data_IF_938530067300
#
_entry.id   IF_938530067300
#
_cell.length_a   1.000
_cell.length_b   1.000
_cell.length_c   1.000
_cell.angle_alpha   90.00
_cell.angle_beta   90.00
_cell.angle_gamma   90.00
#
_symmetry.space_group_name_H-M   'P 1'
#
loop_
_entity.id
_entity.type
_entity.pdbx_description
1 polymer ?
#
# COMPACT_ATOMS: atom_id res chain seq x y z
N UNK A 1 16.08 -44.51 -20.79
CA UNK A 1 16.64 -43.51 -19.78
C UNK A 1 17.31 -41.87 -20.44
N UNK A 2 17.77 -42.27 -21.36
CA UNK A 2 18.23 -40.98 -21.72
C UNK A 2 16.80 -40.03 -22.10
N UNK A 3 15.70 -40.70 -22.55
CA UNK A 3 14.57 -40.28 -22.86
C UNK A 3 14.26 -39.76 -21.98
N UNK A 4 14.07 -40.09 -21.04
CA UNK A 4 13.33 -39.16 -19.86
C UNK A 4 13.99 -38.14 -19.08
N UNK A 5 15.30 -38.20 -19.49
CA UNK A 5 15.95 -36.91 -19.18
C UNK A 5 15.35 -35.92 -19.81
N UNK A 6 15.85 -35.76 -21.34
CA UNK A 6 15.15 -35.11 -22.08
C UNK A 6 13.97 -34.88 -22.08
N UNK A 7 12.89 -35.38 -21.85
CA UNK A 7 11.42 -34.73 -21.66
C UNK A 7 11.56 -34.02 -20.42
N UNK A 8 12.48 -34.62 -19.25
CA UNK A 8 12.74 -33.34 -17.75
C UNK A 8 12.44 -31.91 -18.72
N UNK A 9 14.25 -31.81 -19.26
CA UNK A 9 14.51 -30.63 -19.78
C UNK A 9 13.55 -29.88 -20.16
N UNK A 10 12.74 -30.66 -21.17
CA UNK A 10 11.59 -29.53 -21.73
C UNK A 10 10.57 -29.47 -21.27
N UNK A 11 10.05 -29.89 -20.49
CA UNK A 11 9.62 -29.44 -18.93
C UNK A 11 10.06 -28.10 -18.51
N UNK A 12 11.26 -28.35 -17.73
CA UNK A 12 11.53 -26.90 -17.36
C UNK A 12 11.60 -25.75 -18.44
N UNK A 13 12.12 -26.13 -19.30
CA UNK A 13 11.66 -24.96 -20.40
C UNK A 13 10.87 -24.53 -20.33
N UNK A 14 9.95 -24.99 -20.60
CA UNK A 14 8.20 -24.81 -20.82
C UNK A 14 7.93 -23.97 -19.33
N UNK A 15 8.09 -24.40 -18.29
CA UNK A 15 7.50 -23.68 -17.21
C UNK A 15 8.60 -22.25 -16.41
N UNK A 16 9.93 -22.63 -17.00
CA UNK A 16 10.19 -21.30 -17.02
C UNK A 16 9.60 -20.15 -18.29
N UNK A 17 9.77 -20.43 -19.31
CA UNK A 17 8.89 -19.88 -20.23
C UNK A 17 7.47 -18.70 -19.88
N UNK A 18 6.58 -19.82 -19.39
CA UNK A 18 5.33 -19.49 -18.91
C UNK A 18 5.35 -18.35 -17.80
N UNK A 19 6.54 -18.64 -16.98
CA UNK A 19 6.45 -17.97 -15.56
C UNK A 19 7.13 -16.66 -16.27
N UNK A 20 8.23 -16.88 -16.73
CA UNK A 20 8.38 -15.56 -17.41
C UNK A 20 7.48 -14.34 -17.88
N UNK A 21 6.67 -14.70 -18.62
CA UNK A 21 5.96 -14.20 -19.92
C UNK A 21 4.91 -13.90 -18.88
N UNK A 22 4.23 -14.55 -17.90
CA UNK A 22 3.57 -13.57 -16.84
C UNK A 22 3.98 -12.45 -16.35
N UNK A 23 4.69 -12.43 -15.79
CA UNK A 23 5.54 -11.15 -15.05
C UNK A 23 5.89 -10.27 -16.14
N UNK A 24 6.33 -10.23 -17.45
CA UNK A 24 5.90 -9.37 -18.39
C UNK A 24 4.82 -8.46 -18.87
N UNK A 25 3.92 -9.87 -18.48
CA UNK A 25 2.66 -9.18 -19.20
C UNK A 25 2.23 -8.81 -17.97
N UNK A 26 2.64 -8.77 -16.84
CA UNK A 26 2.14 -7.39 -15.55
C UNK A 26 2.52 -6.26 -15.27
N UNK A 27 4.01 -6.72 -15.83
CA UNK A 27 4.63 -5.08 -15.66
C UNK A 27 4.28 -4.27 -17.33
N UNK A 28 4.25 -4.87 -18.27
CA UNK A 28 3.67 -4.44 -19.54
C UNK A 28 2.62 -3.40 -19.57
N UNK A 29 1.20 -4.36 -19.17
CA UNK A 29 0.31 -3.69 -18.88
C UNK A 29 0.02 -2.62 -17.83
N UNK A 30 0.65 -2.61 -16.28
CA UNK A 30 0.52 -1.24 -15.68
C UNK A 30 0.87 0.19 -16.11
N UNK A 31 2.03 -0.42 -16.97
CA UNK A 31 2.76 1.14 -16.78
C UNK A 31 1.46 2.43 -17.87
N UNK A 32 0.96 1.25 -18.86
CA UNK A 32 -0.17 2.73 -19.33
C UNK A 32 -0.47 3.61 -18.30
N UNK A 33 -1.31 2.82 -17.43
CA UNK A 33 -1.72 3.20 -16.31
C UNK A 33 -1.32 4.14 -15.47
N UNK A 34 -0.17 3.85 -15.15
CA UNK A 34 0.32 4.57 -14.37
C UNK A 34 0.91 6.01 -15.13
N UNK A 35 1.04 5.54 -16.16
CA UNK A 35 1.63 6.93 -17.08
C UNK A 35 0.47 8.03 -16.04
N UNK A 36 -0.76 7.82 -15.62
CA UNK A 36 -1.08 8.74 -14.91
C UNK A 36 -0.97 9.26 -13.74
N UNK A 37 -0.21 7.98 -13.36
CA UNK A 37 0.02 8.28 -12.19
C UNK A 37 -0.28 9.00 -11.35
N UNK A 38 -2.12 9.25 -11.27
CA UNK A 38 -2.40 9.73 -10.34
C UNK A 38 -2.46 8.95 -8.90
N UNK A 39 -2.37 7.69 -8.55
CA UNK A 39 -1.93 6.63 -7.52
C UNK A 39 -0.60 6.93 -6.92
N UNK A 40 -0.84 7.32 -5.67
CA UNK A 40 0.63 7.04 -5.00
C UNK A 40 0.58 6.15 -3.75
N UNK A 41 1.58 6.05 -3.45
CA UNK A 41 1.85 4.83 -2.57
C UNK A 41 2.76 4.77 -1.41
N UNK A 42 2.31 4.31 -0.05
CA UNK A 42 3.50 4.80 0.85
C UNK A 42 3.39 3.35 1.86
N UNK A 43 4.61 2.96 2.16
CA UNK A 43 4.53 1.68 3.09
C UNK A 43 4.63 2.78 4.80
N UNK A 44 3.53 1.96 5.25
CA UNK A 44 3.60 2.60 7.00
C UNK A 44 4.42 1.75 7.81
N UNK A 45 5.25 2.19 8.29
CA UNK A 45 6.35 1.95 9.12
C UNK A 45 5.93 2.44 10.82
N UNK A 46 5.73 1.38 11.86
CA UNK A 46 6.24 1.87 12.87
C UNK A 46 6.98 2.41 13.82
N UNK A 47 7.16 2.53 15.11
CA UNK A 47 8.31 3.50 15.81
C UNK A 47 9.58 2.36 15.53
N UNK A 48 9.85 1.22 15.43
CA UNK A 48 10.65 0.36 15.52
C UNK A 48 11.03 0.18 13.95
N UNK A 49 10.46 1.16 13.03
CA UNK A 49 11.00 0.96 11.46
C UNK A 49 10.60 -0.71 10.98
N UNK A 50 9.35 -1.33 11.52
CA UNK A 50 8.80 -2.59 11.12
C UNK A 50 7.43 -1.86 10.01
N UNK A 51 7.32 -2.62 8.84
CA UNK A 51 6.68 -2.51 7.86
C UNK A 51 5.14 -3.19 8.35
N UNK A 52 4.34 -1.98 8.67
CA UNK A 52 3.20 -2.54 9.45
C UNK A 52 1.72 -2.15 8.10
N UNK A 53 1.96 -1.47 6.91
CA UNK A 53 0.90 -1.57 6.30
C UNK A 53 1.28 -0.88 5.05
N UNK A 54 -0.09 -0.08 4.06
CA UNK A 54 0.38 0.57 2.86
C UNK A 54 -0.65 1.59 3.08
N UNK A 55 -0.25 2.76 2.75
CA UNK A 55 -1.43 3.68 2.21
C UNK A 55 -1.93 4.25 0.83
N UNK A 56 -2.59 4.59 0.18
CA UNK A 56 -2.85 3.98 -1.44
C UNK A 56 -3.52 6.00 -1.10
N UNK A 57 -3.14 6.65 -1.93
CA UNK A 57 -3.80 7.93 -2.27
C UNK A 57 -4.44 7.91 -3.79
N UNK A 58 -5.38 8.19 -4.20
CA UNK A 58 -5.49 8.33 -5.85
C UNK A 58 -6.37 9.95 -6.17
N UNK A 59 -5.29 10.55 -6.91
CA UNK A 59 -5.58 11.85 -6.96
C UNK A 59 -5.94 12.39 -8.12
N UNK A 60 -6.95 11.27 -8.98
CA UNK A 60 -7.41 11.15 -10.38
C UNK A 60 -8.93 12.25 -10.09
N UNK A 61 -9.99 11.78 -11.00
CA UNK A 61 -11.10 12.56 -10.89
C UNK A 61 -11.82 12.23 -9.82
N UNK A 62 -11.77 10.79 -9.43
CA UNK A 62 -12.62 11.14 -8.25
C UNK A 62 -11.53 10.55 -7.20
N UNK A 63 -11.05 11.20 -6.28
CA UNK A 63 -10.04 11.71 -5.03
C UNK A 63 -10.50 10.38 -4.25
N UNK A 64 -9.53 9.46 -3.72
CA UNK A 64 -9.78 8.53 -2.58
C UNK A 64 -8.47 8.36 -1.82
N UNK A 65 -8.47 7.94 -0.32
CA UNK A 65 -7.49 7.25 0.26
C UNK A 65 -7.82 5.88 0.66
N UNK A 66 -6.75 5.11 0.85
CA UNK A 66 -7.15 3.76 1.63
C UNK A 66 -5.98 3.51 1.78
N UNK A 67 -5.98 2.91 2.88
CA UNK A 67 -5.04 2.38 4.07
C UNK A 67 -5.70 1.14 4.70
N UNK A 68 -4.25 0.04 4.67
CA UNK A 68 -4.45 -1.11 5.13
C UNK A 68 -3.26 -1.29 6.64
N UNK A 69 -3.50 -1.61 7.43
CA UNK A 69 -2.65 -1.60 8.23
C UNK A 69 -2.63 -3.09 9.03
N UNK A 70 -1.47 -3.76 9.31
CA UNK A 70 -1.28 -5.44 10.01
C UNK A 70 -0.19 -4.94 11.02
N UNK A 71 -0.87 -4.89 12.04
CA UNK A 71 0.22 -4.04 13.68
C UNK A 71 -0.37 -4.82 14.51
N UNK A 72 0.10 -6.28 14.83
CA UNK A 72 -0.44 -7.28 15.72
C UNK A 72 -0.14 -6.43 17.07
N UNK A 73 0.86 -5.76 17.41
CA UNK A 73 1.30 -5.21 19.06
C UNK A 73 -0.24 -3.92 19.33
N UNK A 74 -0.66 -3.62 18.27
CA UNK A 74 -1.68 -2.82 18.28
C UNK A 74 -3.21 -3.25 18.81
N UNK A 75 -3.37 -4.38 18.50
CA UNK A 75 -4.43 -5.28 19.05
C UNK A 75 -5.81 -4.62 18.45
N UNK A 76 -6.83 -4.48 19.51
CA UNK A 76 -8.31 -3.88 18.73
C UNK A 76 -8.29 -2.38 19.65
N UNK A 77 -8.00 -1.92 18.68
CA UNK A 77 -8.30 -0.21 19.15
C UNK A 77 -7.98 0.41 17.28
N UNK A 78 -8.88 1.29 18.16
CA UNK A 78 -9.56 2.20 17.12
C UNK A 78 -8.33 3.67 16.66
N UNK A 79 -8.07 3.25 15.68
CA UNK A 79 -7.08 4.49 14.94
C UNK A 79 -7.56 5.69 14.44
N UNK A 80 -6.67 6.66 13.92
CA UNK A 80 -6.98 7.89 13.05
C UNK A 80 -6.08 7.29 11.68
N UNK A 81 -6.64 7.99 10.89
CA UNK A 81 -5.52 8.07 9.49
C UNK A 81 -5.74 9.96 9.41
N UNK A 82 -4.19 10.34 9.57
CA UNK A 82 -4.28 11.70 9.19
C UNK A 82 -3.51 11.43 7.72
N UNK A 83 -3.25 12.91 6.79
CA UNK A 83 -2.48 12.68 5.93
C UNK A 83 -1.96 14.14 6.59
N UNK A 84 -0.32 13.90 5.67
CA UNK A 84 0.53 15.37 5.93
C UNK A 84 1.18 15.75 4.76
N UNK A 85 0.42 17.07 4.67
CA UNK A 85 0.90 17.77 2.88
C UNK A 85 2.47 17.99 3.44
N UNK A 86 2.60 18.40 2.07
CA UNK A 86 4.31 19.41 1.93
C UNK A 86 4.80 20.02 2.57
N UNK A 87 3.54 21.11 3.24
CA UNK A 87 3.98 22.18 4.00
C UNK A 87 3.53 21.91 5.41
N UNK A 88 3.33 20.49 5.90
CA UNK A 88 3.65 20.17 7.06
C UNK A 88 2.36 20.17 7.89
N UNK A 89 1.28 20.17 7.15
CA UNK A 89 -0.08 20.39 7.47
C UNK A 89 -0.65 18.88 7.83
N UNK A 90 -1.35 18.66 8.70
CA UNK A 90 -1.62 17.60 9.11
C UNK A 90 -3.44 17.71 9.37
N UNK A 91 -4.46 16.14 8.32
CA UNK A 91 -5.50 16.65 8.52
C UNK A 91 -5.92 15.34 8.72
N UNK A 92 -7.26 15.56 9.33
CA UNK A 92 -7.11 13.71 9.95
C UNK A 92 -8.30 13.65 9.14
N UNK A 93 -8.53 12.41 8.48
CA UNK A 93 -9.38 12.09 7.44
C UNK A 93 -10.52 10.85 8.23
N UNK A 94 -10.31 9.91 9.13
CA UNK A 94 -11.18 9.64 9.87
C UNK A 94 -10.68 8.60 10.46
N UNK A 95 -11.67 7.89 11.34
CA UNK A 95 -11.20 6.52 11.96
C UNK A 95 -11.69 5.49 11.88
N UNK A 96 -10.97 4.17 12.33
CA UNK A 96 -11.19 3.19 11.90
C UNK A 96 -10.79 2.05 12.95
N UNK A 97 -10.99 0.85 13.03
CA UNK A 97 -10.57 -0.23 14.13
C UNK A 97 -9.69 -1.16 13.74
N UNK A 98 -9.07 -1.29 14.65
CA UNK A 98 -7.73 -2.47 14.51
C UNK A 98 -8.74 -3.83 14.79
N UNK A 99 -8.71 -5.19 14.41
CA UNK A 99 -9.09 -6.32 15.04
C UNK A 99 -7.98 -7.28 15.02
N UNK A 100 -7.52 -7.27 15.96
CA UNK A 100 -5.60 -8.26 16.11
C UNK A 100 -4.45 -7.76 15.67
N UNK A 101 -5.14 -6.31 15.71
CA UNK A 101 -4.01 -5.43 14.94
C UNK A 101 -3.88 -5.63 13.19
N UNK A 102 -5.31 -5.64 13.15
CA UNK A 102 -5.39 -6.35 11.54
C UNK A 102 -6.69 -4.85 10.67
N UNK A 103 -6.41 -3.89 9.97
CA UNK A 103 -8.20 -3.46 9.85
C UNK A 103 -7.30 -2.78 8.24
N UNK A 104 -8.62 -2.60 7.34
CA UNK A 104 -8.39 -1.78 5.99
C UNK A 104 -9.52 -1.01 6.17
N UNK A 105 -9.04 0.63 5.73
CA UNK A 105 -10.53 1.48 5.67
C UNK A 105 -10.11 2.80 4.52
N UNK A 106 -11.08 3.13 3.68
CA UNK A 106 -11.23 3.70 2.57
C UNK A 106 -11.98 4.84 2.91
N UNK A 107 -11.56 5.94 2.10
CA UNK A 107 -12.39 7.28 2.37
C UNK A 107 -12.13 8.55 0.79
N UNK A 108 -13.52 8.86 0.23
CA UNK A 108 -13.67 10.46 -0.39
C UNK A 108 -12.27 11.37 0.30
N UNK A 109 -11.85 11.76 -0.50
CA UNK A 109 -10.91 12.93 -0.63
C UNK A 109 -11.76 13.67 0.24
N UNK A 110 -11.26 14.99 1.60
CA UNK A 110 -12.24 15.73 1.91
C UNK A 110 -12.25 17.01 1.16
N UNK A 111 -11.30 17.03 -0.37
CA UNK A 111 -11.32 17.90 -1.10
C UNK A 111 -10.78 19.69 -0.69
N UNK A 112 -9.68 19.24 0.20
CA UNK A 112 -8.90 20.63 0.63
C UNK A 112 -7.42 20.02 1.01
N UNK A 113 -7.32 19.02 0.60
CA UNK A 113 -5.91 18.44 0.73
C UNK A 113 -4.89 19.29 -0.52
N UNK A 114 -3.69 19.71 -0.11
CA UNK A 114 -2.75 20.18 -0.64
C UNK A 114 -2.08 19.06 -1.14
N UNK A 115 -0.94 19.24 -2.10
CA UNK A 115 0.31 18.04 -2.36
C UNK A 115 0.32 17.33 -0.70
N UNK A 116 0.71 16.03 -1.04
CA UNK A 116 0.87 15.07 -0.14
C UNK A 116 2.38 14.54 -0.03
N UNK A 117 2.26 14.63 1.22
CA UNK A 117 4.03 14.11 1.69
C UNK A 117 3.94 12.84 2.38
N UNK A 118 2.56 12.70 3.15
CA UNK A 118 2.95 10.84 3.93
C UNK A 118 1.17 11.06 4.27
N UNK A 119 1.10 10.19 5.11
CA UNK A 119 0.35 9.51 6.34
C UNK A 119 0.72 9.19 7.50
N UNK A 120 0.10 9.49 8.32
CA UNK A 120 0.43 8.42 9.24
C UNK A 120 -1.05 7.97 9.87
N UNK A 121 -0.84 6.97 11.16
CA UNK A 121 -1.89 6.37 11.91
C UNK A 121 -1.71 6.66 13.35
N UNK A 122 -2.60 7.14 14.09
CA UNK A 122 -2.67 7.91 15.71
C UNK A 122 -3.34 6.71 16.38
N UNK A 123 -2.92 6.68 17.54
CA UNK A 123 -4.37 6.13 18.40
C UNK A 123 -4.77 7.27 19.00
N UNK A 124 -5.78 6.61 19.78
CA UNK A 124 -7.09 7.76 19.91
C UNK A 124 -6.54 8.65 20.82
N UNK A 125 -4.95 8.52 21.77
CA UNK A 125 -4.71 9.53 22.37
C UNK A 125 -3.84 10.40 21.77
N UNK A 126 -3.52 10.16 20.39
CA UNK A 126 -2.80 11.04 19.61
C UNK A 126 -1.25 11.02 19.47
N UNK A 127 -1.20 9.07 19.86
CA UNK A 127 0.44 9.02 19.68
C UNK A 127 0.59 8.35 18.44
N UNK A 128 1.57 8.46 17.51
CA UNK A 128 1.54 7.87 16.17
C UNK A 128 1.90 6.79 16.89
N UNK A 129 1.72 5.86 16.09
CA UNK A 129 1.23 4.51 15.50
C UNK A 129 2.61 3.94 14.52
N UNK A 130 2.23 4.65 13.43
CA UNK A 130 3.03 4.36 12.42
C UNK A 130 3.12 5.56 11.10
N UNK A 131 3.85 5.45 10.24
CA UNK A 131 4.05 6.84 9.37
C UNK A 131 4.48 6.18 8.04
N UNK A 132 4.26 6.96 6.75
CA UNK A 132 5.03 6.26 5.63
C UNK A 132 4.45 8.04 5.47
N UNK A 133 5.85 8.09 3.93
CA UNK A 133 6.15 8.91 3.09
C UNK A 133 5.80 8.57 1.55
N UNK A 134 4.67 9.40 0.96
CA UNK A 134 5.15 8.96 -1.03
C UNK A 134 5.82 9.19 -0.70
N UNK A 135 6.12 8.62 -2.14
CA UNK A 135 7.55 8.22 -3.30
C UNK A 135 7.47 9.54 -4.10
#
# INVERSE_FOLDING_TARGET
MRRVLAATAIGLAVIVAGFGGWRIGQGASPPSNSAEGPLITASLRSGTGQDVGDVFFYSGESRWVYMSVDMDSAGNQAVICQLVSKDGQVTQIGTFRLADGYGSWGAPDPGNLGALRGARIVSASGAVLASGTFA
#
